data_IF_909771201715
#
_entry.id   IF_909771201715
#
_cell.length_a   1.000
_cell.length_b   1.000
_cell.length_c   1.000
_cell.angle_alpha   90.00
_cell.angle_beta   90.00
_cell.angle_gamma   90.00
#
_symmetry.space_group_name_H-M   'P 1'
#
loop_
_entity.id
_entity.type
_entity.pdbx_description
1 polymer ?
#
# COMPACT_ATOMS: atom_id res chain seq x y z
N UNK A 1 42.09 -20.82 45.12
CA UNK A 1 41.75 -21.11 43.60
C UNK A 1 40.40 -21.55 43.18
N UNK A 2 39.49 -22.29 43.96
CA UNK A 2 38.05 -22.38 43.61
C UNK A 2 36.99 -21.13 43.82
N UNK A 3 37.24 -20.59 45.13
CA UNK A 3 36.60 -19.74 45.39
C UNK A 3 36.65 -18.29 44.34
N UNK A 4 37.85 -17.70 43.52
CA UNK A 4 38.22 -16.97 42.66
C UNK A 4 37.47 -17.64 41.45
N UNK A 5 37.67 -18.77 40.87
CA UNK A 5 36.74 -19.32 39.82
C UNK A 5 35.31 -19.05 40.60
N UNK A 6 34.93 -19.48 40.87
CA UNK A 6 33.77 -19.06 41.02
C UNK A 6 32.54 -18.22 41.40
N UNK A 7 33.63 -17.26 41.78
CA UNK A 7 33.28 -15.84 41.87
C UNK A 7 33.52 -15.18 40.53
N UNK A 8 34.21 -15.16 39.38
CA UNK A 8 34.43 -15.01 38.47
C UNK A 8 33.36 -15.89 37.29
N UNK A 9 32.49 -16.56 37.96
CA UNK A 9 31.56 -17.38 36.65
C UNK A 9 30.50 -16.68 37.29
N UNK A 10 30.29 -16.52 38.74
CA UNK A 10 29.26 -15.74 39.16
C UNK A 10 28.52 -14.10 38.57
N UNK A 11 30.22 -13.70 38.19
CA UNK A 11 30.12 -11.95 37.92
C UNK A 11 29.71 -12.20 36.14
N UNK A 12 30.37 -13.12 34.96
CA UNK A 12 30.02 -13.41 34.13
C UNK A 12 28.21 -13.44 33.93
N UNK A 13 28.10 -14.31 34.64
CA UNK A 13 26.46 -15.14 34.28
C UNK A 13 25.39 -13.84 34.78
N UNK A 14 26.30 -12.95 36.10
CA UNK A 14 24.96 -11.47 36.66
C UNK A 14 25.03 -10.93 35.47
N UNK A 15 26.62 -10.76 34.58
CA UNK A 15 26.64 -9.59 33.30
C UNK A 15 25.95 -10.41 31.84
N UNK A 16 25.98 -11.54 31.56
CA UNK A 16 24.91 -12.08 30.61
C UNK A 16 23.52 -12.40 30.91
N UNK A 17 23.43 -12.34 32.26
CA UNK A 17 21.66 -12.25 32.69
C UNK A 17 21.37 -11.07 32.78
N UNK A 18 22.25 -9.92 32.91
CA UNK A 18 21.75 -8.64 33.01
C UNK A 18 22.17 -8.18 31.39
N UNK A 19 22.77 -8.54 30.66
CA UNK A 19 22.90 -8.35 29.18
C UNK A 19 21.28 -9.06 28.18
N UNK A 20 20.97 -10.35 28.46
CA UNK A 20 19.88 -10.59 28.04
C UNK A 20 18.27 -9.88 28.19
N UNK A 21 18.82 -9.30 29.62
CA UNK A 21 17.26 -8.87 30.05
C UNK A 21 17.40 -7.41 29.51
N UNK A 22 18.03 -6.88 29.32
CA UNK A 22 17.99 -5.64 28.48
C UNK A 22 17.87 -5.45 27.13
N UNK A 23 18.72 -6.55 26.67
CA UNK A 23 17.86 -6.81 25.04
C UNK A 23 16.69 -7.62 25.05
N UNK A 24 16.17 -8.38 25.86
CA UNK A 24 15.17 -9.08 25.49
C UNK A 24 13.48 -8.23 26.21
N UNK A 25 13.83 -7.37 27.13
CA UNK A 25 12.95 -6.19 27.02
C UNK A 25 13.02 -4.86 26.76
N UNK A 26 14.23 -4.73 26.22
CA UNK A 26 14.68 -3.55 25.04
C UNK A 26 13.47 -3.98 23.62
N UNK A 27 14.20 -5.12 23.57
CA UNK A 27 13.50 -5.39 21.95
C UNK A 27 11.69 -5.97 22.06
N UNK A 28 11.33 -6.18 23.02
CA UNK A 28 9.76 -6.26 23.56
C UNK A 28 9.39 -4.70 23.43
N UNK A 29 9.88 -4.04 24.56
CA UNK A 29 9.49 -2.62 23.96
C UNK A 29 9.30 -2.27 23.19
N UNK A 30 10.08 -1.84 22.59
CA UNK A 30 10.61 -1.38 20.88
C UNK A 30 9.82 -2.46 20.03
N UNK A 31 9.56 -3.36 19.64
CA UNK A 31 8.17 -3.98 19.48
C UNK A 31 7.24 -3.44 19.33
N UNK A 32 6.84 -3.64 20.91
CA UNK A 32 5.27 -2.97 21.05
C UNK A 32 5.14 -1.03 20.59
N UNK A 33 5.78 -0.56 21.10
CA UNK A 33 6.13 0.97 20.70
C UNK A 33 5.70 1.08 19.10
N UNK A 34 6.34 0.28 18.04
CA UNK A 34 6.08 0.17 16.69
C UNK A 34 4.65 0.01 16.38
N UNK A 35 4.28 -1.53 17.02
CA UNK A 35 2.95 -1.48 16.73
C UNK A 35 1.90 -0.80 16.99
N UNK A 36 2.04 0.22 18.63
CA UNK A 36 1.08 1.00 18.99
C UNK A 36 0.80 2.14 17.96
N UNK A 37 2.17 2.62 17.25
CA UNK A 37 2.69 3.52 16.82
C UNK A 37 2.18 3.38 15.01
N UNK A 38 1.76 2.19 14.49
CA UNK A 38 1.52 1.47 13.51
C UNK A 38 -0.22 1.52 13.95
N UNK A 39 -0.79 1.14 14.94
CA UNK A 39 -2.44 1.14 15.04
C UNK A 39 -2.37 2.71 14.98
N UNK A 40 -2.40 3.81 15.81
CA UNK A 40 -2.25 5.00 15.82
C UNK A 40 -2.44 5.61 14.70
N UNK A 41 -1.54 5.53 13.86
CA UNK A 41 -1.67 5.73 12.29
C UNK A 41 -2.86 5.44 11.42
N UNK A 42 -3.28 4.01 11.25
CA UNK A 42 -4.16 3.20 10.79
C UNK A 42 -5.86 4.07 11.47
N UNK A 43 -5.88 4.28 12.69
CA UNK A 43 -6.85 4.73 13.16
C UNK A 43 -7.00 6.50 12.70
N UNK A 44 -5.88 7.05 12.21
CA UNK A 44 -6.01 8.74 12.19
C UNK A 44 -6.45 8.90 10.64
N UNK A 45 -5.83 7.54 9.51
CA UNK A 45 -6.04 7.61 8.54
C UNK A 45 -7.50 7.40 8.13
N UNK A 46 -8.57 6.33 9.27
CA UNK A 46 -9.84 6.26 9.29
C UNK A 46 -10.50 7.26 9.53
N UNK A 47 -10.22 8.30 10.56
CA UNK A 47 -10.42 9.34 11.49
C UNK A 47 -10.76 10.24 10.09
N UNK A 48 -9.40 10.62 9.49
CA UNK A 48 -9.08 11.49 8.23
C UNK A 48 -10.71 11.38 7.38
N UNK A 49 -10.51 9.81 6.60
CA UNK A 49 -11.76 9.74 5.85
C UNK A 49 -13.00 10.01 6.53
N UNK A 50 -12.94 9.63 7.36
CA UNK A 50 -14.91 9.65 8.04
C UNK A 50 -15.10 10.82 8.14
N UNK A 51 -13.90 11.98 7.98
CA UNK A 51 -14.30 13.54 7.95
C UNK A 51 -14.16 13.99 6.88
N UNK A 52 -13.80 13.87 6.39
CA UNK A 52 -13.36 13.95 4.47
C UNK A 52 -15.32 13.54 4.15
N UNK A 53 -15.35 12.18 4.67
CA UNK A 53 -17.08 11.30 3.91
C UNK A 53 -18.06 12.14 4.32
N UNK A 54 -18.00 12.51 5.78
CA UNK A 54 -18.92 13.45 6.29
C UNK A 54 -18.88 15.14 5.84
N UNK A 55 -18.26 15.43 5.67
CA UNK A 55 -18.02 17.02 4.65
C UNK A 55 -18.29 16.99 3.37
N UNK A 56 -18.71 15.60 2.75
CA UNK A 56 -19.37 15.28 1.24
C UNK A 56 -20.31 16.32 1.55
N UNK A 57 -20.96 17.06 0.88
CA UNK A 57 -22.58 17.65 0.64
C UNK A 57 -23.38 16.71 -0.36
N UNK A 58 -24.86 16.39 0.33
CA UNK A 58 -25.16 15.86 -0.47
C UNK A 58 -25.57 15.49 -2.10
N UNK A 59 -25.02 16.98 -2.76
CA UNK A 59 -24.80 17.02 -4.12
C UNK A 59 -23.85 16.68 -5.06
N UNK A 60 -22.58 16.22 -3.82
CA UNK A 60 -21.33 15.71 -3.81
C UNK A 60 -21.73 13.99 -4.07
N UNK A 61 -22.22 13.94 -2.90
CA UNK A 61 -22.77 12.31 -2.68
C UNK A 61 -23.49 11.19 -4.25
N UNK A 62 -24.34 12.56 -4.37
CA UNK A 62 -25.24 12.03 -5.60
C UNK A 62 -24.69 11.90 -7.08
N UNK A 63 -23.65 13.00 -7.81
CA UNK A 63 -22.56 12.93 -8.16
C UNK A 63 -21.22 13.26 -7.90
N UNK A 64 -20.08 11.87 -8.07
CA UNK A 64 -18.73 12.43 -8.00
C UNK A 64 -18.41 13.74 -8.85
N UNK A 65 -18.51 14.02 -9.99
CA UNK A 65 -18.05 14.69 -10.35
C UNK A 65 -18.70 16.15 -10.50
N UNK A 66 -19.28 16.56 -9.54
CA UNK A 66 -20.01 17.86 -9.47
C UNK A 66 -20.66 18.61 -10.34
N UNK A 67 -20.87 20.22 -10.22
CA UNK A 67 -21.12 20.92 -11.00
C UNK A 67 -20.67 21.27 -12.30
N UNK A 68 -18.76 20.96 -12.32
CA UNK A 68 -18.29 21.39 -13.37
C UNK A 68 -17.71 20.43 -14.37
N UNK A 69 -18.05 18.91 -13.65
CA UNK A 69 -18.28 17.80 -14.50
C UNK A 69 -16.52 17.27 -14.14
N UNK A 70 -16.04 17.79 -13.41
CA UNK A 70 -14.87 16.98 -12.81
C UNK A 70 -14.26 16.91 -11.24
N UNK A 71 -13.87 15.83 -11.10
CA UNK A 71 -13.15 14.77 -10.44
C UNK A 71 -12.13 15.05 -10.20
N UNK A 72 -11.47 15.35 -9.18
CA UNK A 72 -9.96 15.43 -8.90
C UNK A 72 -9.76 14.14 -7.62
N UNK A 73 -8.55 13.40 -7.93
CA UNK A 73 -8.54 12.23 -7.01
C UNK A 73 -6.94 12.13 -6.71
N UNK A 74 -6.45 12.70 -5.32
CA UNK A 74 -5.36 12.22 -5.08
C UNK A 74 -4.81 10.33 -4.49
N UNK A 75 -4.29 10.42 -5.15
CA UNK A 75 -3.79 8.41 -4.53
C UNK A 75 -2.06 8.63 -3.82
N UNK A 76 -2.19 7.88 -3.17
CA UNK A 76 -1.56 8.23 -2.22
C UNK A 76 -0.59 6.46 -2.20
N UNK A 77 0.31 6.23 -2.60
CA UNK A 77 1.32 5.09 -1.78
C UNK A 77 1.77 5.18 -0.71
N UNK A 78 1.44 4.16 0.20
CA UNK A 78 1.91 4.77 1.41
C UNK A 78 3.24 3.12 1.33
N UNK A 79 4.34 3.72 1.81
CA UNK A 79 5.39 2.49 2.28
C UNK A 79 5.49 1.84 3.66
N UNK A 80 4.32 1.23 3.76
CA UNK A 80 3.76 0.63 4.67
C UNK A 80 4.66 -0.82 5.29
N UNK A 81 5.42 -1.11 5.39
CA UNK A 81 6.25 -2.69 5.62
C UNK A 81 5.99 -2.84 6.67
N UNK A 82 6.13 -4.37 7.01
CA UNK A 82 6.18 -4.65 8.68
C UNK A 82 7.55 -4.42 9.06
N UNK A 83 7.69 -3.63 10.41
CA UNK A 83 8.64 -3.23 10.97
C UNK A 83 9.01 -1.53 10.65
N UNK A 84 7.94 -0.83 9.60
CA UNK A 84 8.07 0.65 9.24
C UNK A 84 7.09 1.39 10.10
N UNK A 85 7.52 2.38 11.59
CA UNK A 85 6.45 3.35 11.86
C UNK A 85 6.66 4.80 11.16
N UNK A 86 7.09 5.13 9.97
CA UNK A 86 7.09 6.44 9.17
C UNK A 86 6.20 6.08 7.98
N UNK A 87 4.68 6.21 7.94
CA UNK A 87 4.18 6.33 6.52
C UNK A 87 4.51 7.12 5.84
N UNK A 88 5.78 6.63 4.63
CA UNK A 88 5.87 7.71 4.34
C UNK A 88 5.20 7.97 2.96
N UNK A 89 4.86 8.89 2.23
CA UNK A 89 3.89 8.70 0.63
C UNK A 89 4.93 9.06 -0.38
N UNK A 90 5.27 7.72 -0.59
CA UNK A 90 6.17 7.31 -1.77
C UNK A 90 5.98 7.59 -3.02
N UNK A 91 4.63 7.13 -3.26
CA UNK A 91 3.55 7.82 -4.70
C UNK A 91 2.79 8.49 -4.81
N UNK A 92 2.82 9.40 -5.34
CA UNK A 92 1.73 10.89 -5.06
C UNK A 92 1.56 11.40 -6.52
N UNK A 93 -0.23 10.78 -7.03
CA UNK A 93 -0.17 11.10 -8.34
C UNK A 93 -1.77 12.19 -8.13
N UNK A 94 -2.03 13.02 -8.49
CA UNK A 94 -3.25 13.98 -8.61
C UNK A 94 -3.96 13.27 -9.83
N UNK A 95 -5.17 12.70 -10.16
CA UNK A 95 -5.81 12.83 -11.28
C UNK A 95 -6.75 13.35 -11.28
N UNK A 96 -7.37 14.07 -12.32
CA UNK A 96 -8.26 14.65 -12.40
C UNK A 96 -9.48 14.63 -13.96
N UNK A 97 -10.27 13.93 -13.71
CA UNK A 97 -10.85 13.19 -15.00
C UNK A 97 -12.30 14.68 -15.13
N UNK A 98 -11.83 14.93 -16.56
CA UNK A 98 -13.28 15.80 -17.11
C UNK A 98 -13.87 14.62 -18.14
N UNK A 99 -15.36 14.73 -17.10
CA UNK A 99 -16.27 14.26 -18.14
C UNK A 99 -16.69 14.73 -19.12
N UNK A 100 -16.56 16.19 -19.82
CA UNK A 100 -17.38 16.36 -20.67
C UNK A 100 -16.61 16.45 -21.95
N UNK A 101 -14.78 16.90 -21.73
CA UNK A 101 -13.95 16.87 -22.40
C UNK A 101 -13.82 15.30 -22.65
N UNK A 102 -14.03 13.98 -22.00
CA UNK A 102 -13.51 13.01 -22.42
C UNK A 102 -11.92 13.02 -22.08
N UNK A 103 -11.26 13.21 -21.10
CA UNK A 103 -9.97 13.78 -21.05
C UNK A 103 -9.33 13.74 -19.48
N UNK A 104 -8.75 13.07 -19.51
CA UNK A 104 -7.52 12.68 -17.87
C UNK A 104 -6.32 13.35 -18.01
N UNK A 105 -5.98 13.80 -16.27
CA UNK A 105 -4.67 14.83 -16.49
C UNK A 105 -4.18 14.01 -15.15
N UNK A 106 -2.70 13.43 -15.20
CA UNK A 106 -2.39 13.20 -14.21
C UNK A 106 -0.94 13.66 -13.64
N UNK A 107 -0.79 14.50 -12.05
CA UNK A 107 0.02 15.08 -11.83
C UNK A 107 0.76 14.92 -10.96
N UNK A 108 1.66 13.90 -11.23
CA UNK A 108 2.84 13.53 -10.45
C UNK A 108 3.39 14.77 -9.09
N UNK A 109 3.68 14.96 -7.88
CA UNK A 109 4.53 15.19 -7.12
C UNK A 109 5.86 14.43 -6.66
N UNK A 110 6.77 14.72 -7.11
CA UNK A 110 8.11 13.36 -6.30
C UNK A 110 7.90 13.85 -4.84
N UNK A 111 8.10 12.81 -4.39
CA UNK A 111 7.98 12.32 -3.03
C UNK A 111 8.98 13.30 -2.27
N UNK A 112 10.23 13.36 -2.83
CA UNK A 112 11.45 14.33 -2.18
C UNK A 112 11.12 16.38 -2.17
N UNK A 113 9.66 16.89 -2.99
CA UNK A 113 9.31 17.80 -2.90
C UNK A 113 9.41 18.89 -1.65
N UNK A 114 10.08 20.00 -1.45
CA UNK A 114 10.45 20.53 -0.51
C UNK A 114 9.06 20.89 0.42
N UNK A 115 8.74 20.72 1.80
CA UNK A 115 7.98 21.28 2.46
C UNK A 115 8.24 21.72 4.14
N UNK A 116 7.88 22.55 4.47
CA UNK A 116 7.76 22.80 5.66
C UNK A 116 7.66 21.99 6.96
N UNK A 117 8.37 21.85 8.08
CA UNK A 117 7.76 20.89 9.03
C UNK A 117 7.49 21.49 10.41
N UNK A 118 6.41 21.81 11.00
CA UNK A 118 6.06 22.45 12.05
C UNK A 118 7.02 22.13 13.07
N UNK A 119 6.86 22.68 14.31
CA UNK A 119 7.81 22.46 15.45
C UNK A 119 9.73 22.62 14.95
N UNK A 120 9.76 22.00 15.92
CA UNK A 120 11.43 22.05 16.46
C UNK A 120 12.28 21.02 16.59
N UNK A 121 13.27 20.60 16.15
CA UNK A 121 14.36 19.41 16.18
C UNK A 121 14.77 18.50 14.68
N UNK A 122 13.88 18.89 13.96
CA UNK A 122 13.89 18.16 12.24
C UNK A 122 15.78 18.47 11.92
N UNK A 123 15.81 17.12 11.82
CA UNK A 123 16.95 17.43 10.30
C UNK A 123 16.97 18.22 8.85
N UNK A 124 17.87 18.91 8.67
CA UNK A 124 17.82 19.27 7.12
C UNK A 124 17.14 18.52 6.23
N UNK A 125 17.55 17.32 6.30
CA UNK A 125 16.96 15.90 5.91
C UNK A 125 16.01 15.88 5.84
N UNK A 126 14.79 16.31 6.83
CA UNK A 126 13.71 16.13 6.83
C UNK A 126 12.86 16.63 5.89
N UNK A 127 12.68 17.91 5.57
CA UNK A 127 11.79 18.75 4.93
C UNK A 127 11.62 18.05 3.66
N UNK A 128 10.67 17.10 3.38
CA UNK A 128 10.32 17.08 2.38
C UNK A 128 8.88 16.08 2.04
N UNK A 129 7.90 16.09 1.24
CA UNK A 129 6.24 15.45 1.51
C UNK A 129 6.83 14.34 1.72
N UNK A 130 7.06 13.54 1.28
CA UNK A 130 6.95 12.03 1.99
C UNK A 130 7.39 11.60 3.76
N UNK A 131 8.49 12.42 4.19
CA UNK A 131 8.81 12.49 5.56
C UNK A 131 7.16 13.54 6.06
N UNK A 132 6.61 14.29 5.84
CA UNK A 132 5.52 14.93 6.62
C UNK A 132 4.70 14.04 6.65
N UNK A 133 4.43 13.11 5.88
CA UNK A 133 3.31 12.05 6.09
C UNK A 133 3.63 11.36 7.49
N UNK A 134 4.87 11.19 7.17
CA UNK A 134 4.99 10.38 8.45
C UNK A 134 5.27 10.97 9.80
N UNK A 135 6.16 12.21 9.62
CA UNK A 135 6.91 12.70 10.95
C UNK A 135 5.61 13.69 11.50
N UNK A 136 4.84 14.17 10.68
CA UNK A 136 3.89 14.50 11.61
C UNK A 136 2.56 14.11 11.14
N UNK A 137 2.07 14.18 10.10
CA UNK A 137 0.59 12.84 9.78
C UNK A 137 0.50 13.20 8.25
N UNK A 138 -0.18 12.00 8.11
CA UNK A 138 -0.84 11.67 6.47
C UNK A 138 -1.77 13.31 5.94
N UNK A 139 -2.57 13.37 7.21
CA UNK A 139 -3.58 14.90 6.85
C UNK A 139 -2.45 15.98 6.06
N UNK A 140 -1.81 16.00 7.02
CA UNK A 140 -0.68 17.50 6.89
C UNK A 140 0.01 17.23 5.75
N UNK A 141 0.45 15.88 5.16
CA UNK A 141 1.16 16.02 3.82
C UNK A 141 0.25 15.96 2.60
N UNK A 142 -1.30 15.86 3.41
CA UNK A 142 -1.84 15.81 1.68
C UNK A 142 -1.85 17.42 1.93
N UNK A 143 -1.94 18.28 3.13
CA UNK A 143 -2.20 19.86 3.10
C UNK A 143 -1.09 20.38 2.05
N UNK A 144 0.01 19.95 2.17
CA UNK A 144 1.44 20.09 1.47
C UNK A 144 1.38 19.96 0.26
N UNK A 145 0.84 18.79 -0.31
CA UNK A 145 0.58 18.36 -1.43
C UNK A 145 -0.30 18.99 -1.93
N UNK A 146 -1.53 19.69 -1.89
CA UNK A 146 -2.62 20.34 -2.29
C UNK A 146 -1.69 21.56 -2.47
N UNK A 147 -0.81 21.90 -1.74
CA UNK A 147 -0.47 23.02 -1.60
C UNK A 147 0.69 23.76 -3.09
N UNK A 148 1.32 22.37 -2.97
CA UNK A 148 2.38 22.23 -4.03
C UNK A 148 1.45 22.25 -5.66
N UNK A 149 0.15 21.54 -5.36
CA UNK A 149 -0.86 21.03 -6.87
C UNK A 149 -0.89 22.44 -7.04
N UNK A 150 -1.97 23.43 -5.92
CA UNK A 150 -2.62 24.44 -6.10
C UNK A 150 -3.80 24.45 -5.97
N UNK A 151 -4.37 23.27 -5.51
CA UNK A 151 -5.65 22.59 -5.81
C UNK A 151 -6.11 21.88 -4.69
N UNK A 152 -6.83 21.55 -4.48
CA UNK A 152 -7.35 20.87 -3.06
C UNK A 152 -7.96 19.21 -4.07
N UNK A 153 -8.02 18.53 -3.37
CA UNK A 153 -8.65 17.13 -3.55
C UNK A 153 -10.16 16.84 -3.71
N UNK A 154 -10.66 16.46 -4.30
CA UNK A 154 -12.29 16.36 -4.25
C UNK A 154 -12.24 14.99 -3.49
N UNK A 155 -11.85 13.56 -3.72
CA UNK A 155 -11.64 12.35 -2.89
C UNK A 155 -9.47 12.14 -2.67
N UNK A 156 -9.61 11.36 -1.82
CA UNK A 156 -8.38 10.64 -1.55
C UNK A 156 -8.08 8.78 -1.59
N UNK A 157 -7.59 8.26 -2.33
CA UNK A 157 -7.29 6.91 -2.57
C UNK A 157 -5.80 6.67 -1.70
N UNK A 158 -5.90 6.10 -0.81
CA UNK A 158 -4.01 5.56 -0.30
C UNK A 158 -3.95 4.14 0.27
N UNK A 159 -3.26 4.07 -1.26
CA UNK A 159 -2.57 2.24 -1.05
C UNK A 159 -1.30 1.39 -0.46
N UNK A 160 -1.33 0.51 0.31
CA UNK A 160 0.15 0.28 1.24
C UNK A 160 0.55 -0.71 -0.02
N UNK A 161 1.62 -0.98 0.09
CA UNK A 161 2.48 -2.01 -0.31
C UNK A 161 1.79 -3.64 -0.75
N UNK A 162 1.09 -3.89 0.21
CA UNK A 162 0.48 -5.44 -0.06
C UNK A 162 -0.74 -5.26 -1.28
N UNK A 163 -1.24 -4.44 -0.74
CA UNK A 163 -2.10 -3.93 -1.35
C UNK A 163 -1.87 -3.29 -3.25
N UNK A 164 -1.00 -3.02 -3.30
CA UNK A 164 -0.50 -3.07 -4.83
C UNK A 164 0.04 -4.08 -5.18
N UNK A 165 0.79 -4.69 -4.68
CA UNK A 165 1.20 -6.33 -4.99
C UNK A 165 0.22 -7.04 -5.28
N UNK A 166 -0.99 -7.26 -4.73
CA UNK A 166 -2.48 -7.68 -4.66
C UNK A 166 -3.30 -7.26 -5.99
N UNK A 167 -3.03 -5.97 -5.96
CA UNK A 167 -3.66 -5.44 -7.37
C UNK A 167 -2.33 -5.71 -8.55
N UNK A 168 -1.95 -5.86 -8.71
CA UNK A 168 -0.70 -5.73 -9.80
C UNK A 168 -1.23 -7.33 -10.39
N UNK A 169 -1.19 -8.49 -9.12
CA UNK A 169 -1.37 -9.46 -9.20
C UNK A 169 -3.05 -9.76 -9.96
N UNK A 170 -3.93 -9.12 -9.17
CA UNK A 170 -5.09 -9.66 -10.14
C UNK A 170 -5.27 -8.72 -11.61
N UNK A 171 -4.41 -8.05 -12.12
CA UNK A 171 -3.85 -7.68 -13.67
C UNK A 171 -3.18 -8.40 -14.38
N UNK A 172 -2.95 -9.59 -13.49
CA UNK A 172 -1.78 -10.55 -14.46
C UNK A 172 -0.53 -10.04 -14.76
N UNK A 173 -0.07 -8.73 -14.23
CA UNK A 173 1.32 -8.24 -14.17
C UNK A 173 2.45 -9.15 -14.07
N UNK A 174 3.74 -9.00 -14.56
CA UNK A 174 4.53 -9.21 -14.03
C UNK A 174 5.07 -8.99 -12.96
N UNK A 175 4.44 -9.22 -11.21
CA UNK A 175 4.23 -8.71 -10.16
C UNK A 175 5.60 -7.92 -9.31
N UNK A 176 6.38 -8.63 -9.49
CA UNK A 176 7.89 -8.59 -9.16
C UNK A 176 8.92 -7.55 -9.86
N UNK A 177 8.80 -7.61 -11.31
CA UNK A 177 9.20 -6.61 -12.26
C UNK A 177 8.79 -5.25 -12.23
N UNK A 178 7.50 -5.62 -12.08
CA UNK A 178 6.63 -3.99 -11.84
C UNK A 178 7.14 -3.01 -10.49
N UNK A 179 7.14 -3.61 -9.71
CA UNK A 179 7.24 -3.49 -8.43
C UNK A 179 8.63 -2.91 -8.69
N UNK A 180 9.84 -3.45 -8.98
CA UNK A 180 11.10 -3.16 -9.51
C UNK A 180 11.04 -1.82 -10.46
N UNK A 181 10.59 -1.96 -11.09
CA UNK A 181 10.44 -0.52 -12.05
C UNK A 181 9.51 0.62 -11.84
N UNK A 182 8.78 0.42 -10.98
CA UNK A 182 7.86 1.39 -9.97
C UNK A 182 8.86 1.97 -9.14
N UNK A 183 9.72 1.05 -8.42
CA UNK A 183 10.79 1.55 -7.46
C UNK A 183 11.95 2.04 -7.69
N UNK A 184 12.45 1.88 -8.87
CA UNK A 184 13.77 2.14 -9.69
C UNK A 184 13.69 4.20 -9.66
N UNK A 185 14.93 4.31 -9.02
CA UNK A 185 15.40 6.03 -9.73
C UNK A 185 16.82 5.85 -9.17
N UNK A 186 17.14 4.77 -9.12
CA UNK A 186 18.78 4.89 -9.41
C UNK A 186 19.51 4.96 -10.93
N UNK A 187 18.94 4.12 -11.82
CA UNK A 187 19.14 4.41 -13.50
C UNK A 187 19.05 5.63 -14.19
N UNK A 188 17.94 6.56 -13.75
CA UNK A 188 17.32 7.95 -14.34
C UNK A 188 18.49 8.85 -14.17
N UNK A 189 18.66 9.61 -14.77
CA UNK A 189 19.81 11.05 -14.57
C UNK A 189 18.98 11.63 -13.47
N UNK A 190 17.81 12.52 -13.71
CA UNK A 190 17.23 12.66 -13.14
C UNK A 190 16.54 12.26 -11.55
N UNK A 191 16.79 11.17 -11.33
CA UNK A 191 16.77 10.01 -10.47
C UNK A 191 15.06 10.00 -9.61
N UNK A 192 14.84 10.97 -8.24
CA UNK A 192 13.19 10.72 -8.13
C UNK A 192 12.04 11.34 -8.93
N UNK A 193 12.31 12.50 -9.53
CA UNK A 193 11.37 13.36 -10.48
C UNK A 193 11.22 12.56 -11.54
N UNK A 194 11.78 11.60 -12.14
CA UNK A 194 12.09 10.18 -12.96
C UNK A 194 10.63 9.83 -12.42
N UNK A 195 11.11 8.92 -11.68
CA UNK A 195 10.47 7.75 -11.30
C UNK A 195 8.89 8.33 -10.56
N UNK A 196 8.76 9.36 -10.20
CA UNK A 196 7.30 10.16 -9.94
C UNK A 196 6.73 10.13 -11.57
N UNK A 197 6.90 10.66 -12.32
CA UNK A 197 6.66 10.53 -13.61
C UNK A 197 6.10 8.76 -14.05
N UNK A 198 6.92 8.00 -13.88
CA UNK A 198 7.09 6.89 -14.58
C UNK A 198 5.60 5.99 -13.93
N UNK A 199 5.35 6.64 -12.34
CA UNK A 199 3.96 6.09 -11.92
C UNK A 199 3.04 7.08 -13.00
N UNK A 200 2.59 8.14 -13.26
CA UNK A 200 1.79 8.76 -14.20
C UNK A 200 2.00 7.73 -15.33
N UNK A 201 2.71 7.48 -16.19
CA UNK A 201 3.33 6.45 -17.20
C UNK A 201 2.35 5.37 -17.03
N UNK A 202 3.06 4.82 -16.23
CA UNK A 202 2.39 3.16 -15.75
C UNK A 202 0.58 3.46 -15.31
N UNK A 203 0.30 4.74 -14.92
CA UNK A 203 -1.15 4.58 -14.58
C UNK A 203 -2.12 5.10 -16.01
N UNK A 204 -1.34 5.89 -17.05
CA UNK A 204 -2.07 5.79 -18.14
C UNK A 204 -2.48 4.69 -18.88
N UNK A 205 -1.25 4.50 -18.99
CA UNK A 205 -1.04 3.41 -19.96
C UNK A 205 -2.31 1.90 -19.41
N UNK A 206 -2.30 2.24 -18.14
CA UNK A 206 -3.45 1.16 -17.33
C UNK A 206 -5.02 1.87 -17.89
N UNK A 207 -4.72 2.95 -17.80
CA UNK A 207 -6.45 3.63 -18.11
C UNK A 207 -6.19 3.56 -19.75
N UNK A 208 -5.35 3.56 -20.24
CA UNK A 208 -5.72 3.26 -21.93
C UNK A 208 -6.09 2.25 -22.47
N UNK A 209 -5.45 0.94 -21.60
CA UNK A 209 -5.24 -0.52 -22.05
C UNK A 209 -6.82 -0.91 -21.36
N UNK A 210 -7.34 -0.46 -19.99
CA UNK A 210 -8.48 -0.92 -19.39
C UNK A 210 -9.81 -0.39 -20.08
N UNK A 211 -9.92 1.04 -20.03
CA UNK A 211 -10.77 2.22 -20.61
C UNK A 211 -10.76 1.45 -22.02
N UNK A 212 -9.73 1.16 -23.13
CA UNK A 212 -10.03 1.19 -24.73
C UNK A 212 -10.57 -0.25 -24.86
N UNK A 213 -11.81 -0.44 -25.44
CA UNK A 213 -11.92 -2.28 -26.10
C UNK A 213 -12.93 -2.23 -25.18
N UNK A 214 -13.24 -3.46 -26.30
CA UNK A 214 -15.02 -4.37 -26.04
C UNK A 214 -14.84 -4.95 -24.01
N UNK A 215 -15.63 -4.19 -23.66
CA UNK A 215 -16.18 -4.58 -22.09
C UNK A 215 -15.84 -5.80 -21.44
N UNK A 216 -14.64 -5.84 -21.19
CA UNK A 216 -13.63 -6.69 -19.88
C UNK A 216 -14.37 -6.09 -18.86
N UNK A 217 -15.72 -6.91 -18.64
CA UNK A 217 -16.87 -6.47 -17.63
C UNK A 217 -15.78 -7.06 -16.67
N UNK A 218 -14.91 -6.27 -16.10
CA UNK A 218 -14.38 -6.33 -14.85
C UNK A 218 -15.21 -6.90 -13.65
N UNK A 219 -15.68 -8.31 -13.36
CA UNK A 219 -16.86 -8.93 -11.83
C UNK A 219 -17.01 -7.90 -10.84
N UNK A 220 -18.23 -7.54 -10.70
CA UNK A 220 -18.41 -6.53 -9.50
C UNK A 220 -17.80 -7.34 -8.18
N UNK A 221 -17.64 -8.37 -8.51
CA UNK A 221 -17.10 -9.33 -7.23
C UNK A 221 -15.44 -8.51 -7.05
N UNK A 222 -14.96 -8.87 -8.14
CA UNK A 222 -13.45 -7.81 -7.91
C UNK A 222 -13.09 -6.69 -7.92
N UNK A 223 -14.29 -5.98 -8.52
CA UNK A 223 -14.20 -3.86 -8.36
C UNK A 223 -13.89 -4.05 -6.88
N UNK A 224 -15.02 -4.65 -6.14
CA UNK A 224 -15.27 -4.92 -4.57
C UNK A 224 -14.24 -4.78 -3.48
N UNK A 225 -13.29 -6.31 -3.96
CA UNK A 225 -12.08 -6.70 -4.08
C UNK A 225 -10.92 -5.87 -4.00
N UNK A 226 -10.72 -5.33 -5.01
CA UNK A 226 -9.47 -3.95 -5.07
C UNK A 226 -10.05 -3.06 -4.33
N UNK A 227 -11.50 -2.62 -4.35
CA UNK A 227 -12.08 -1.48 -3.52
C UNK A 227 -11.80 -1.56 -2.12
N UNK A 228 -11.58 -2.85 -1.32
CA UNK A 228 -11.63 -3.06 0.01
C UNK A 228 -9.98 -3.10 0.30
N UNK A 229 -9.01 -2.64 -0.80
CA UNK A 229 -7.78 -2.97 -0.85
C UNK A 229 -7.47 -2.02 -0.84
N UNK A 230 -7.78 -0.36 -1.26
CA UNK A 230 -7.47 0.78 -0.96
C UNK A 230 -9.06 1.51 -0.13
N UNK A 231 -7.85 2.17 0.84
CA UNK A 231 -8.16 3.53 1.80
C UNK A 231 -9.33 5.02 1.59
N UNK A 232 -10.07 5.08 1.23
CA UNK A 232 -10.70 5.86 0.58
C UNK A 232 -12.21 6.08 0.84
N UNK A 233 -12.05 7.71 0.89
CA UNK A 233 -13.39 8.49 1.03
C UNK A 233 -14.77 8.20 0.12
N UNK A 234 -14.09 7.80 -1.04
CA UNK A 234 -15.12 7.51 -2.00
C UNK A 234 -16.31 6.04 -1.12
N UNK A 235 -17.47 5.43 -1.42
CA UNK A 235 -18.20 4.66 -1.38
C UNK A 235 -18.18 3.65 -2.86
N UNK A 236 -18.33 2.48 -2.59
CA UNK A 236 -18.25 1.66 -3.42
C UNK A 236 -18.99 1.95 -5.04
N UNK A 237 -20.56 2.50 -4.44
CA UNK A 237 -21.32 3.01 -5.48
C UNK A 237 -20.73 4.09 -6.04
N UNK A 238 -19.65 4.81 -5.38
CA UNK A 238 -19.19 6.21 -6.20
C UNK A 238 -18.32 5.86 -7.31
N UNK A 239 -17.40 4.29 -6.67
CA UNK A 239 -16.48 4.07 -7.55
C UNK A 239 -16.76 3.45 -8.85
N UNK A 240 -17.94 2.55 -8.71
CA UNK A 240 -18.31 2.01 -9.67
C UNK A 240 -18.93 2.84 -10.62
N UNK A 241 -19.65 4.47 -10.17
CA UNK A 241 -19.87 5.85 -11.09
C UNK A 241 -18.76 5.98 -12.01
N UNK A 242 -17.16 6.21 -10.96
CA UNK A 242 -16.31 6.65 -11.58
C UNK A 242 -15.87 5.92 -12.66
N UNK A 243 -15.83 4.19 -12.02
CA UNK A 243 -15.33 3.80 -13.39
C UNK A 243 -16.08 3.56 -14.91
N UNK A 244 -17.18 3.40 -14.47
CA UNK A 244 -18.66 3.31 -15.94
C UNK A 244 -18.19 4.87 -16.25
N UNK A 245 -17.42 5.87 -15.86
CA UNK A 245 -17.68 7.42 -16.50
C UNK A 245 -16.13 6.74 -17.66
N UNK A 246 -14.87 6.17 -16.99
CA UNK A 246 -13.59 6.28 -17.04
C UNK A 246 -13.93 5.17 -18.59
N UNK A 247 -14.58 4.43 -18.72
CA UNK A 247 -14.82 3.42 -19.54
C UNK A 247 -16.19 4.02 -20.54
N UNK A 248 -16.90 4.92 -20.23
CA UNK A 248 -17.49 5.57 -21.53
C UNK A 248 -16.42 6.54 -21.78
N UNK A 249 -15.62 6.94 -21.47
CA UNK A 249 -14.50 8.22 -22.30
C UNK A 249 -13.88 7.32 -23.41
N UNK A 250 -13.45 6.31 -23.44
CA UNK A 250 -12.98 5.55 -24.43
C UNK A 250 -11.25 5.71 -24.64
N UNK A 251 -10.81 5.97 -23.62
CA UNK A 251 -9.32 6.61 -23.47
C UNK A 251 -8.11 5.91 -24.43
N UNK A 252 -7.65 7.09 -25.16
CA UNK A 252 -6.44 7.25 -25.87
C UNK A 252 -5.27 7.40 -25.90
N UNK A 253 -4.40 7.33 -26.01
CA UNK A 253 -3.07 8.06 -25.66
C UNK A 253 -2.73 9.51 -25.56
N UNK A 254 -3.65 10.41 -26.31
CA UNK A 254 -3.73 11.73 -26.67
C UNK A 254 -5.13 12.07 -25.45
N UNK A 255 -5.43 11.47 -25.29
CA UNK A 255 -6.58 11.42 -23.96
C UNK A 255 -6.19 11.79 -22.25
N UNK A 256 -4.95 10.98 -22.57
CA UNK A 256 -4.56 11.42 -21.09
C UNK A 256 -2.94 12.33 -20.89
N UNK A 257 -3.02 13.39 -20.38
CA UNK A 257 -2.06 14.10 -20.09
C UNK A 257 -1.26 13.85 -18.67
N UNK A 258 0.23 13.97 -18.53
CA UNK A 258 1.09 14.01 -17.72
C UNK A 258 1.60 14.99 -17.40
N UNK A 259 1.54 15.54 -15.97
CA UNK A 259 2.18 16.56 -15.44
C UNK A 259 3.15 15.96 -14.32
N UNK A 260 3.93 16.88 -13.94
CA UNK A 260 4.68 16.99 -13.12
C UNK A 260 5.20 18.00 -12.18
N UNK A 261 4.83 18.60 -10.71
CA UNK A 261 4.89 19.54 -9.88
C UNK A 261 5.86 19.35 -8.70
N UNK A 262 7.13 20.25 -8.37
CA UNK A 262 7.48 21.12 -9.30
C UNK A 262 7.66 20.89 -10.44
N UNK A 263 7.99 21.34 -11.04
CA UNK A 263 8.47 20.77 -13.13
C UNK A 263 9.81 20.47 -13.04
N UNK A 264 9.58 19.44 -14.23
CA UNK A 264 11.26 18.89 -13.97
C UNK A 264 10.92 18.78 -15.70
N UNK A 265 12.36 18.62 -15.86
CA UNK A 265 12.59 17.39 -16.83
C UNK A 265 12.48 16.15 -17.62
N UNK A 266 10.95 15.69 -17.88
CA UNK A 266 10.73 14.79 -17.82
C UNK A 266 10.80 13.68 -18.95
N UNK A 267 10.69 12.63 -18.93
CA UNK A 267 10.62 11.81 -20.19
C UNK A 267 9.86 10.70 -20.09
N UNK A 268 8.82 10.64 -21.09
CA UNK A 268 7.44 9.38 -21.50
C UNK A 268 8.37 8.05 -21.51
N UNK A 269 8.52 7.12 -20.04
CA UNK A 269 9.31 6.28 -20.35
C UNK A 269 8.33 4.92 -20.55
N UNK A 270 7.69 4.17 -21.48
CA UNK A 270 6.76 3.16 -21.37
C UNK A 270 6.85 2.34 -20.49
N UNK A 271 6.08 1.79 -19.50
CA UNK A 271 6.42 0.57 -19.51
C UNK A 271 5.80 -0.59 -20.34
N UNK A 272 6.54 -1.55 -20.34
CA UNK A 272 6.22 -2.81 -20.94
C UNK A 272 6.20 -3.55 -20.12
N UNK A 273 5.17 -4.56 -19.63
CA UNK A 273 4.89 -6.07 -18.75
C UNK A 273 5.71 -7.35 -19.69
N UNK A 274 5.71 -6.89 -21.10
CA UNK A 274 6.60 -8.53 -21.56
C UNK A 274 7.62 -8.27 -22.23
N UNK A 275 7.98 -6.96 -21.48
CA UNK A 275 9.84 -6.54 -21.66
C UNK A 275 10.29 -6.15 -20.39
N UNK A 276 9.93 -5.77 -19.34
CA UNK A 276 9.75 -5.35 -18.10
C UNK A 276 11.44 -5.89 -17.30
N UNK A 277 11.21 -7.33 -17.69
CA UNK A 277 12.81 -7.55 -16.95
C UNK A 277 13.94 -7.27 -17.38
N UNK A 278 14.14 -6.99 -19.40
CA UNK A 278 14.80 -6.34 -19.76
C UNK A 278 15.29 -4.94 -19.57
N UNK A 279 14.00 -4.32 -19.70
CA UNK A 279 14.38 -2.80 -18.78
C UNK A 279 15.13 -2.33 -17.60
N UNK A 280 14.71 -3.37 -16.72
CA UNK A 280 15.37 -3.91 -15.42
C UNK A 280 16.96 -3.91 -15.71
N UNK A 281 17.62 -4.30 -16.68
CA UNK A 281 18.81 -4.56 -16.57
C UNK A 281 19.77 -3.69 -15.98
N UNK A 282 19.74 -2.38 -16.61
CA UNK A 282 20.67 -1.63 -16.28
C UNK A 282 20.64 -0.93 -14.21
N UNK A 283 19.52 -1.45 -13.95
CA UNK A 283 19.44 -1.47 -12.29
C UNK A 283 19.94 -2.92 -11.99
N UNK A 284 19.65 -3.94 -12.29
CA UNK A 284 20.70 -5.13 -11.63
C UNK A 284 22.48 -5.34 -11.69
N UNK A 285 22.43 -4.48 -12.76
CA UNK A 285 24.06 -4.04 -12.93
C UNK A 285 24.54 -3.19 -11.85
N UNK A 286 23.86 -2.29 -11.12
CA UNK A 286 24.12 -1.33 -10.30
C UNK A 286 24.01 -2.23 -9.14
N UNK A 287 22.63 -2.76 -8.63
CA UNK A 287 22.51 -3.42 -7.51
C UNK A 287 23.15 -3.51 -6.17
N UNK A 288 24.50 -4.54 -7.36
CA UNK A 288 25.58 -4.65 -5.79
C UNK A 288 26.44 -3.50 -5.42
N UNK A 289 25.88 -2.45 -6.51
CA UNK A 289 26.66 -1.37 -5.85
C UNK A 289 26.22 -0.36 -4.30
N UNK A 290 24.59 -0.58 -4.63
CA UNK A 290 23.76 0.19 -3.88
C UNK A 290 23.97 -0.36 -2.50
N UNK A 291 23.76 0.91 -1.47
CA UNK A 291 23.49 0.65 0.03
C UNK A 291 22.38 -0.35 0.34
N UNK A 292 22.27 -1.14 1.54
CA UNK A 292 22.03 -2.31 1.79
C UNK A 292 20.54 -1.62 2.15
N UNK A 293 20.38 0.14 2.40
CA UNK A 293 19.23 0.78 3.40
C UNK A 293 18.50 1.36 1.70
N UNK A 294 18.95 1.43 0.32
CA UNK A 294 18.35 1.54 -0.77
C UNK A 294 17.85 0.29 -1.48
N UNK A 295 18.53 -0.43 -1.34
CA UNK A 295 18.46 -1.87 -1.73
C UNK A 295 18.24 -2.82 -1.24
N UNK A 296 18.05 -3.37 -0.43
CA UNK A 296 18.23 -4.35 0.08
C UNK A 296 19.67 -6.10 -0.24
N UNK A 297 19.71 -5.52 -1.46
CA UNK A 297 21.07 -6.96 -2.25
C UNK A 297 20.04 -8.07 -2.21
N UNK A 298 19.00 -8.31 -1.13
CA UNK A 298 17.86 -9.71 -1.20
C UNK A 298 17.40 -10.01 -2.20
N UNK A 299 17.95 -11.14 -2.71
CA UNK A 299 17.42 -12.01 -3.61
C UNK A 299 16.06 -12.41 -3.31
N UNK A 300 14.95 -12.29 -4.42
CA UNK A 300 13.56 -12.59 -4.19
C UNK A 300 13.02 -14.15 -3.50
N UNK A 301 14.24 -14.98 -3.24
CA UNK A 301 14.55 -15.99 -2.34
C UNK A 301 14.66 -15.99 -0.93
N UNK A 302 15.49 -14.74 -0.32
CA UNK A 302 16.10 -14.59 0.88
C UNK A 302 14.76 -13.33 1.52
N UNK A 303 14.03 -12.52 0.86
CA UNK A 303 12.80 -12.02 0.93
C UNK A 303 11.77 -12.96 0.91
N UNK A 304 11.38 -13.71 0.30
CA UNK A 304 10.34 -14.95 0.70
C UNK A 304 10.41 -15.47 1.68
N UNK A 305 11.81 -15.91 2.16
CA UNK A 305 11.97 -17.01 3.18
C UNK A 305 12.09 -16.21 4.84
N UNK A 306 12.14 -14.78 4.81
CA UNK A 306 12.62 -13.84 5.55
C UNK A 306 11.52 -12.97 6.16
N UNK A 307 9.99 -12.91 4.96
CA UNK A 307 8.46 -12.84 5.11
C UNK A 307 8.23 -13.74 5.68
N UNK A 308 7.83 -15.29 4.98
CA UNK A 308 7.50 -16.38 5.85
C UNK A 308 7.50 -15.95 7.64
N UNK A 309 9.45 -16.59 7.46
CA UNK A 309 9.15 -16.32 8.71
C UNK A 309 9.26 -15.27 9.87
N UNK A 310 8.65 -13.88 9.51
CA UNK A 310 8.38 -13.14 10.34
C UNK A 310 7.04 -12.89 10.59
N UNK A 311 6.07 -13.83 9.42
CA UNK A 311 4.97 -14.10 9.90
C UNK A 311 4.77 -15.13 10.86
N UNK A 312 5.45 -16.27 10.20
CA UNK A 312 5.43 -17.60 11.45
C UNK A 312 5.39 -17.18 12.98
N UNK A 313 6.32 -16.62 12.99
CA UNK A 313 7.10 -16.33 14.19
C UNK A 313 5.92 -15.18 15.39
N UNK A 314 4.81 -14.49 14.71
CA UNK A 314 4.24 -13.09 14.73
C UNK A 314 2.61 -13.73 14.81
N UNK A 315 2.00 -14.89 14.43
CA UNK A 315 0.94 -15.62 14.14
C UNK A 315 0.27 -16.07 15.57
N UNK A 316 1.00 -16.02 16.69
CA UNK A 316 0.49 -15.92 17.88
C UNK A 316 0.15 -14.60 18.48
N UNK A 317 0.95 -13.80 17.98
CA UNK A 317 0.44 -12.29 18.49
C UNK A 317 -0.79 -11.65 18.20
N UNK A 318 -1.98 -11.41 19.38
CA UNK A 318 -3.01 -10.87 19.58
C UNK A 318 -3.37 -9.44 18.41
N UNK A 319 -1.89 -8.78 18.88
CA UNK A 319 -1.65 -7.42 18.07
C UNK A 319 -1.70 -7.04 16.54
N UNK A 320 -0.35 -8.23 16.25
CA UNK A 320 -0.01 -9.24 15.06
C UNK A 320 -1.24 -9.18 13.94
N UNK A 321 -2.12 -10.25 14.21
CA UNK A 321 -2.93 -10.74 13.23
C UNK A 321 -3.70 -9.75 13.01
N UNK A 322 -4.46 -8.92 13.60
CA UNK A 322 -5.70 -7.82 13.43
C UNK A 322 -4.68 -6.83 11.85
N UNK A 323 -3.50 -6.68 12.40
CA UNK A 323 -2.51 -5.66 11.64
C UNK A 323 -2.80 -6.37 10.03
N UNK A 324 -2.03 -7.86 9.96
CA UNK A 324 -1.74 -8.29 9.08
C UNK A 324 -2.58 -8.76 8.25
N UNK A 325 -3.84 -8.96 8.80
CA UNK A 325 -5.15 -8.55 7.83
C UNK A 325 -5.72 -7.77 7.04
N UNK A 326 -5.82 -6.58 8.31
CA UNK A 326 -5.55 -5.60 7.71
C UNK A 326 -4.87 -4.56 6.78
N UNK A 327 -3.16 -5.69 6.59
CA UNK A 327 -2.30 -4.91 5.64
C UNK A 327 -2.33 -5.88 4.36
N UNK A 328 -3.20 -7.34 4.45
CA UNK A 328 -3.37 -8.41 2.90
C UNK A 328 -1.60 -8.66 3.13
N UNK A 329 -1.23 -8.96 4.49
CA UNK A 329 0.25 -9.07 4.09
C UNK A 329 0.75 -10.60 3.12
N UNK A 330 -0.80 -11.52 3.27
CA UNK A 330 -0.28 -12.77 2.13
C UNK A 330 0.02 -12.23 0.68
N UNK A 331 -0.56 -11.27 0.57
CA UNK A 331 -0.29 -10.41 -0.77
C UNK A 331 0.70 -11.07 -1.33
N UNK A 332 1.81 -10.12 -0.53
CA UNK A 332 3.30 -10.60 -0.85
C UNK A 332 4.00 -11.76 -1.23
N UNK A 333 3.17 -13.15 -0.65
CA UNK A 333 3.66 -14.40 -0.84
C UNK A 333 3.74 -14.61 -1.93
N UNK A 334 4.84 -14.99 -2.94
CA UNK A 334 4.68 -15.49 -4.12
C UNK A 334 4.21 -16.34 -4.84
N UNK A 335 4.55 -18.27 -3.78
CA UNK A 335 3.66 -19.17 -4.03
C UNK A 335 2.28 -19.28 -3.54
N UNK A 336 1.40 -19.62 -4.60
CA UNK A 336 0.07 -19.55 -4.36
C UNK A 336 -0.51 -20.32 -3.23
N UNK A 337 -0.38 -21.57 -3.76
CA UNK A 337 -0.54 -22.77 -2.38
C UNK A 337 -0.18 -21.96 -0.99
N UNK A 338 0.90 -21.03 -0.58
CA UNK A 338 1.18 -20.88 0.99
C UNK A 338 0.39 -19.59 0.70
N UNK A 339 0.18 -18.98 -0.18
CA UNK A 339 -0.39 -17.58 -0.09
C UNK A 339 -1.71 -17.54 0.40
N UNK A 340 -2.60 -18.47 0.32
CA UNK A 340 -3.87 -18.98 0.54
C UNK A 340 -4.05 -19.86 1.87
N UNK A 341 -2.88 -20.44 2.02
CA UNK A 341 -2.54 -21.72 3.32
C UNK A 341 -2.57 -20.16 4.25
N UNK A 342 -1.36 -18.93 4.11
CA UNK A 342 -1.09 -18.03 5.18
C UNK A 342 -2.73 -16.95 5.36
N UNK A 343 -3.53 -16.77 4.17
CA UNK A 343 -4.45 -16.31 4.09
C UNK A 343 -5.51 -16.73 5.09
N UNK A 344 -5.99 -17.63 4.77
CA UNK A 344 -6.83 -18.65 5.72
C UNK A 344 -6.34 -18.62 6.97
N UNK A 345 -5.10 -18.90 7.22
CA UNK A 345 -5.12 -18.81 8.71
C UNK A 345 -5.00 -17.72 9.28
N UNK A 346 -4.71 -16.50 8.98
CA UNK A 346 -4.59 -15.03 9.15
C UNK A 346 -5.70 -14.74 9.52
N UNK A 347 -6.91 -15.17 8.41
CA UNK A 347 -8.33 -14.80 8.94
C UNK A 347 -8.70 -15.65 9.77
N UNK A 348 -8.50 -16.68 10.06
CA UNK A 348 -8.82 -17.96 11.52
C UNK A 348 -8.79 -17.25 12.64
N UNK A 349 -7.80 -16.48 12.78
CA UNK A 349 -7.03 -15.97 14.03
C UNK A 349 -7.42 -14.95 14.00
N UNK A 350 -7.85 -14.30 13.37
CA UNK A 350 -8.57 -12.88 13.37
C UNK A 350 -9.77 -12.77 13.76
N UNK A 351 -10.60 -13.87 13.54
CA UNK A 351 -12.26 -14.23 13.47
C UNK A 351 -12.02 -14.70 14.91
N UNK A 352 -11.14 -15.45 15.47
CA UNK A 352 -10.92 -15.84 16.96
C UNK A 352 -10.81 -14.63 18.32
N UNK A 353 -10.22 -13.43 17.38
CA UNK A 353 -9.88 -12.08 18.45
C UNK A 353 -11.06 -11.02 18.12
N UNK A 354 -12.27 -11.40 16.80
CA UNK A 354 -13.26 -10.64 16.72
C UNK A 354 -14.49 -10.86 17.73
N UNK A 355 -14.62 -10.23 18.29
CA UNK A 355 -15.85 -10.59 19.04
C UNK A 355 -17.63 -10.51 18.44
N UNK A 356 -17.62 -9.81 17.48
CA UNK A 356 -18.96 -9.39 16.58
C UNK A 356 -19.09 -10.42 15.51
N UNK A 357 -19.94 -11.43 15.98
CA UNK A 357 -20.57 -11.97 15.15
C UNK A 357 -20.89 -11.57 13.71
N UNK A 358 -21.76 -10.58 13.84
CA UNK A 358 -22.22 -10.35 12.55
C UNK A 358 -20.40 -9.75 11.67
N UNK A 359 -20.02 -9.20 11.96
CA UNK A 359 -18.44 -9.00 11.73
C UNK A 359 -17.93 -10.16 11.25
N UNK A 360 -18.06 -11.30 11.90
CA UNK A 360 -17.09 -12.58 11.07
C UNK A 360 -17.54 -13.13 10.33
N UNK A 361 -19.45 -13.32 10.17
CA UNK A 361 -20.20 -13.59 9.15
C UNK A 361 -19.85 -12.83 7.65
N UNK A 362 -19.33 -11.77 8.23
CA UNK A 362 -19.03 -10.69 6.59
C UNK A 362 -17.85 -10.98 5.95
N UNK A 363 -17.02 -10.97 7.29
CA UNK A 363 -15.42 -11.21 6.84
C UNK A 363 -15.66 -12.67 6.18
N UNK A 364 -16.19 -13.59 6.10
CA UNK A 364 -16.10 -15.00 5.52
C UNK A 364 -16.78 -14.95 4.43
N UNK A 365 -17.93 -14.24 4.30
CA UNK A 365 -18.68 -14.19 2.90
C UNK A 365 -17.90 -13.52 2.69
N UNK A 366 -16.95 -12.53 2.50
CA UNK A 366 -16.05 -11.82 1.89
C UNK A 366 -15.26 -12.78 1.44
N UNK A 367 -14.27 -13.45 2.29
CA UNK A 367 -13.42 -14.18 1.50
C UNK A 367 -13.67 -15.52 1.01
N UNK A 368 -15.13 -16.21 1.06
CA UNK A 368 -15.71 -16.92 -0.02
C UNK A 368 -16.20 -16.48 -1.42
N UNK A 369 -16.61 -15.06 -1.26
CA UNK A 369 -16.79 -14.62 -2.17
C UNK A 369 -15.27 -14.60 -3.13
N UNK A 370 -14.32 -14.23 -2.40
CA UNK A 370 -12.89 -13.89 -3.19
C UNK A 370 -12.62 -15.46 -4.07
N UNK A 371 -12.44 -16.08 -2.97
CA UNK A 371 -11.79 -17.56 -2.94
C UNK A 371 -13.15 -18.33 -4.47
N UNK A 372 -14.14 -18.17 -4.68
CA UNK A 372 -14.83 -18.28 -5.89
C UNK A 372 -14.67 -17.62 -7.34
N UNK A 373 -14.12 -16.36 -6.77
CA UNK A 373 -14.28 -15.48 -7.71
C UNK A 373 -13.37 -15.73 -8.70
N UNK A 374 -11.95 -16.38 -7.83
CA UNK A 374 -10.42 -16.69 -8.67
C UNK A 374 -10.44 -18.27 -8.85
N UNK A 375 -11.74 -19.16 -8.81
CA UNK A 375 -12.03 -20.59 -8.86
C UNK A 375 -11.15 -21.33 -7.99
N UNK A 376 -10.87 -20.99 -6.82
CA UNK A 376 -10.06 -21.77 -5.82
C UNK A 376 -11.00 -22.82 -4.73
N UNK A 377 -11.26 -23.58 -5.45
CA UNK A 377 -12.55 -24.32 -4.76
C UNK A 377 -12.41 -25.07 -3.16
N UNK A 378 -11.22 -25.06 -3.30
CA UNK A 378 -11.18 -25.59 -1.91
C UNK A 378 -10.88 -25.11 -0.53
N UNK A 379 -10.15 -23.81 -1.03
CA UNK A 379 -10.33 -22.60 -0.13
C UNK A 379 -11.80 -21.70 0.28
N UNK A 380 -12.63 -22.02 -1.38
CA UNK A 380 -14.34 -21.23 -0.54
C UNK A 380 -14.45 -22.06 0.21
N UNK A 381 -14.66 -23.69 0.31
CA UNK A 381 -14.96 -24.65 0.91
C UNK A 381 -14.39 -24.78 2.25
N UNK A 382 -13.63 -24.70 2.53
CA UNK A 382 -13.20 -24.29 3.90
C UNK A 382 -13.58 -22.58 4.71
N UNK A 383 -14.28 -21.59 3.86
CA UNK A 383 -14.10 -20.53 4.25
C UNK A 383 -16.08 -20.89 4.70
N UNK A 384 -16.34 -21.49 3.65
CA UNK A 384 -18.30 -22.14 3.95
C UNK A 384 -18.23 -22.63 5.13
N UNK A 385 -17.35 -23.62 5.56
CA UNK A 385 -17.29 -24.39 6.41
C UNK A 385 -17.25 -23.87 7.48
N UNK A 386 -16.21 -22.76 7.92
CA UNK A 386 -16.22 -22.00 9.45
C UNK A 386 -17.43 -20.82 9.29
N UNK A 387 -18.19 -20.67 7.87
CA UNK A 387 -19.33 -19.57 8.32
C UNK A 387 -20.59 -20.32 8.88
N UNK A 388 -20.51 -21.77 8.15
CA UNK A 388 -21.41 -22.43 9.29
C UNK A 388 -21.88 -22.47 10.02
N UNK A 389 -20.11 -22.57 11.02
CA UNK A 389 -20.35 -23.04 12.48
C UNK A 389 -20.48 -21.89 13.32
N UNK A 390 -20.40 -20.83 12.41
CA UNK A 390 -21.09 -19.38 13.32
C UNK A 390 -22.35 -19.08 13.02
N UNK A 391 -23.06 -19.83 12.25
CA UNK A 391 -24.17 -19.69 12.02
C UNK A 391 -25.59 -20.24 12.62
N UNK A 392 -24.78 -21.34 12.94
CA UNK A 392 -25.12 -22.70 13.81
C UNK A 392 -25.33 -22.78 15.62
N UNK A 393 -24.74 -21.28 16.04
CA UNK A 393 -24.00 -20.91 17.11
C UNK A 393 -24.90 -19.39 18.05
#
# INVERSE_FOLDING_TARGET
>A
MKRSIFIILLVILLLFGGWLTVHFFGFNQATRALKAAQKEREQQIEDLLTSRRSAITETEAADVFGDDNVVNILLIGLDSRLGETNGHCDAIQYISLDRKKATVSITAVPRGTYVPLPGVGYKPTDYYVSNSCGLISLEYGIEQIERILGQKADYIAVVGFSSTVGILRAMDLPTTETIQWLRNRQTYAIGEPQRAHNHSTFLKQMLVKYSGGSQLKIDAVWQYLVYKMIKTDLTFDQVKSLVSAVMAMGLTEDKVALQIRPYHDVIDITYDPTNVSKDLDPLQRIVPLLPNADYSGETQVEYQKRLLGDIEENLADEEFVPWAFDQFVWMQIDDDYTREFIHFDILTRYLDLTEDQEKKAALLADYVNEMDSRGLTDWADKGRQALEGIVTE
#
